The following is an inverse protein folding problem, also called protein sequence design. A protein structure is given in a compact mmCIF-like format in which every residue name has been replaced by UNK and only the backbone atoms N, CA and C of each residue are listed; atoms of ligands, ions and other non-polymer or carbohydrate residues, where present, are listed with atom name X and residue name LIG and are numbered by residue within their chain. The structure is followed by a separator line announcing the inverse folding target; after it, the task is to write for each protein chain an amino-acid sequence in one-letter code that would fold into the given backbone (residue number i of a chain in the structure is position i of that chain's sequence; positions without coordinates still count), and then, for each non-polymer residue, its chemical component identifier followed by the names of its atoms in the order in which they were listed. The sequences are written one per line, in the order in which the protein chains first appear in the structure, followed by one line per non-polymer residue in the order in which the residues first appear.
data_IF_644174962803
#
_entry.id   IF_644174962803
#
_cell.length_a   1.000
_cell.length_b   1.000
_cell.length_c   1.000
_cell.angle_alpha   90.00
_cell.angle_beta   90.00
_cell.angle_gamma   90.00
#
_symmetry.space_group_name_H-M   'P 1'
#
loop_
_entity.id
_entity.type
_entity.pdbx_description
1 polymer ?
#
# COMPACT_ATOMS: atom_id res chain seq x y z
N UNK A 1 31.42 7.09 -6.57
CA UNK A 1 31.98 5.87 -5.61
C UNK A 1 31.93 6.07 -4.19
N UNK A 2 32.29 7.02 -3.62
CA UNK A 2 31.95 7.37 -2.40
C UNK A 2 30.23 7.60 -1.94
N UNK A 3 29.63 8.32 -2.22
CA UNK A 3 28.49 8.63 -2.36
C UNK A 3 27.51 7.36 -2.52
N UNK A 4 27.70 6.08 -3.51
CA UNK A 4 27.20 5.34 -3.43
C UNK A 4 27.55 4.38 -2.41
N UNK A 5 28.55 4.31 -1.72
CA UNK A 5 28.75 3.17 -0.43
C UNK A 5 27.79 3.93 0.96
N UNK A 6 28.03 5.32 0.77
CA UNK A 6 27.42 5.97 1.96
C UNK A 6 26.15 5.49 1.83
N UNK A 7 25.31 5.56 1.11
CA UNK A 7 24.06 5.25 0.61
C UNK A 7 23.54 3.56 0.52
N UNK A 8 24.70 2.37 0.91
CA UNK A 8 24.34 1.32 1.17
C UNK A 8 24.42 1.13 2.37
N UNK A 9 25.23 1.81 2.71
CA UNK A 9 25.37 1.76 4.76
C UNK A 9 24.09 2.02 5.36
N UNK A 10 23.92 3.49 4.74
CA UNK A 10 22.38 3.87 5.51
C UNK A 10 21.29 2.95 4.90
N UNK A 11 21.42 2.43 4.06
CA UNK A 11 20.25 0.91 3.64
C UNK A 11 19.94 0.67 4.26
N UNK A 12 21.52 -0.15 4.62
CA UNK A 12 21.86 -1.77 5.18
C UNK A 12 21.28 -1.28 6.75
N UNK A 13 21.64 -0.11 7.30
CA UNK A 13 20.95 0.31 8.48
C UNK A 13 19.63 0.30 8.83
N UNK A 14 19.22 0.82 7.53
CA UNK A 14 17.64 0.70 7.82
C UNK A 14 17.04 -0.17 7.85
N UNK A 15 17.04 -1.45 6.95
CA UNK A 15 16.58 -2.25 6.57
C UNK A 15 16.84 -3.00 8.14
N UNK A 16 17.59 -3.01 8.65
CA UNK A 16 18.38 -4.33 10.14
C UNK A 16 17.49 -3.76 10.64
N UNK A 17 17.07 -2.26 10.75
CA UNK A 17 16.81 -1.36 11.94
C UNK A 17 14.94 -1.97 11.53
N UNK A 18 14.80 -1.69 10.43
CA UNK A 18 13.03 -1.89 10.28
C UNK A 18 12.93 -3.42 10.64
N UNK A 19 13.58 -4.51 10.40
CA UNK A 19 13.43 -5.69 10.27
C UNK A 19 13.33 -6.44 12.03
N UNK A 20 13.88 -5.64 12.86
CA UNK A 20 14.61 -5.42 13.88
C UNK A 20 13.70 -4.94 15.08
N UNK A 21 13.25 -3.78 14.59
CA UNK A 21 12.50 -3.10 15.66
C UNK A 21 11.07 -2.04 14.64
N UNK A 22 10.77 -2.91 14.06
CA UNK A 22 9.59 -2.04 13.38
C UNK A 22 8.03 -2.60 14.07
N UNK A 23 8.51 -3.99 15.30
CA UNK A 23 7.36 -4.09 15.63
C UNK A 23 7.84 -3.79 17.30
N UNK A 24 8.11 -2.40 17.67
CA UNK A 24 8.47 -1.96 18.94
C UNK A 24 7.97 -0.84 19.38
N UNK A 25 7.52 -1.18 20.09
CA UNK A 25 6.58 0.85 20.62
C UNK A 25 7.03 0.77 21.79
N UNK A 26 7.12 2.48 22.17
CA UNK A 26 8.02 3.14 23.00
C UNK A 26 6.95 3.65 23.73
N UNK A 27 6.86 3.89 25.12
CA UNK A 27 6.29 4.65 25.88
C UNK A 27 7.54 5.33 26.80
N UNK A 28 7.43 6.91 26.04
CA UNK A 28 8.39 7.98 27.23
C UNK A 28 8.14 7.93 28.56
N UNK A 29 7.47 7.63 28.86
CA UNK A 29 7.29 8.06 30.94
C UNK A 29 6.18 6.80 31.29
N UNK A 30 6.44 5.80 32.03
CA UNK A 30 7.47 5.69 32.41
C UNK A 30 8.14 4.37 31.48
N UNK A 31 9.51 4.77 30.99
CA UNK A 31 10.01 3.99 30.05
C UNK A 31 10.30 2.62 30.15
N UNK A 32 9.32 1.99 28.95
CA UNK A 32 9.06 0.69 28.70
C UNK A 32 9.09 0.47 27.16
N UNK A 33 9.73 -0.44 26.29
CA UNK A 33 9.60 -0.38 25.34
C UNK A 33 8.43 -2.11 25.11
N UNK A 34 7.60 -2.11 24.43
CA UNK A 34 6.55 -2.92 24.45
C UNK A 34 6.93 -3.88 22.86
N UNK A 35 6.82 -4.79 22.93
CA UNK A 35 7.08 -5.61 21.61
C UNK A 35 5.44 -5.99 21.35
N UNK A 36 4.96 -5.96 20.44
CA UNK A 36 3.81 -6.26 19.95
C UNK A 36 2.63 -6.34 21.44
N UNK A 37 2.27 -4.83 21.50
CA UNK A 37 1.67 -3.92 22.37
C UNK A 37 -0.13 -4.55 21.85
N UNK A 38 -1.26 -5.48 22.32
CA UNK A 38 -1.97 -5.80 22.52
C UNK A 38 -2.86 -4.76 22.31
N UNK A 39 -2.58 -3.57 22.62
CA UNK A 39 -4.12 -2.53 22.79
C UNK A 39 -4.12 -1.40 21.62
N UNK A 40 -4.62 -2.36 20.59
CA UNK A 40 -4.79 -1.36 19.32
C UNK A 40 -6.54 -0.10 19.81
N UNK A 41 -6.19 0.79 18.74
CA UNK A 41 -7.78 1.71 19.26
C UNK A 41 -9.06 1.24 18.67
N UNK A 42 -8.69 0.16 17.26
CA UNK A 42 -9.47 -0.14 16.72
C UNK A 42 -10.67 -1.53 17.03
N UNK A 43 -11.43 -1.87 17.77
CA UNK A 43 -12.46 -2.58 18.48
C UNK A 43 -13.27 -3.73 17.59
N UNK A 44 -13.53 -4.60 18.28
CA UNK A 44 -13.82 -5.90 17.51
C UNK A 44 -15.39 -5.13 17.07
N UNK A 45 -16.21 -4.25 17.56
CA UNK A 45 -17.39 -3.58 17.24
C UNK A 45 -17.06 -2.62 15.42
N UNK A 46 -16.10 -2.54 15.31
CA UNK A 46 -15.42 -1.32 14.52
C UNK A 46 -14.86 -2.42 13.16
N UNK A 47 -14.29 -3.62 13.43
CA UNK A 47 -13.88 -4.80 12.85
C UNK A 47 -14.98 -5.23 11.81
N UNK A 48 -16.03 -5.37 12.70
CA UNK A 48 -17.52 -6.28 12.43
C UNK A 48 -18.37 -5.05 11.10
N UNK A 49 -18.42 -3.70 11.60
CA UNK A 49 -18.75 -2.84 10.34
C UNK A 49 -17.92 -2.68 9.33
N UNK A 50 -16.45 -3.14 9.65
CA UNK A 50 -15.74 -3.68 8.15
C UNK A 50 -16.14 -4.70 7.60
N UNK A 51 -16.22 -6.00 8.29
CA UNK A 51 -16.33 -7.08 7.71
C UNK A 51 -18.09 -7.04 6.51
N UNK A 52 -19.16 -6.02 7.18
CA UNK A 52 -20.24 -6.21 7.03
C UNK A 52 -20.50 -4.83 5.67
N UNK A 53 -19.06 -4.68 5.08
CA UNK A 53 -19.50 -3.38 4.23
C UNK A 53 -18.24 -3.19 3.01
N UNK A 54 -17.29 -3.99 3.64
CA UNK A 54 -15.91 -3.58 2.69
C UNK A 54 -16.37 -4.67 1.44
N UNK A 55 -15.45 -4.29 0.51
CA UNK A 55 -15.76 -4.79 -1.02
C UNK A 55 -14.58 -5.24 -1.36
N UNK A 56 -14.44 -6.09 -2.79
CA UNK A 56 -12.85 -6.36 -3.19
C UNK A 56 -12.61 -4.71 -4.07
N UNK A 57 -11.34 -4.63 -3.93
CA UNK A 57 -10.76 -3.09 -4.75
C UNK A 57 -11.15 -1.80 -3.99
N UNK A 58 -11.27 -2.43 -2.64
CA UNK A 58 -11.27 -1.10 -1.09
C UNK A 58 -9.47 -0.90 -1.17
N UNK A 59 -9.01 0.38 -1.03
CA UNK A 59 -7.98 0.50 -0.83
C UNK A 59 -7.89 0.90 0.69
N UNK A 60 -7.13 0.01 1.71
CA UNK A 60 -7.49 0.08 2.88
C UNK A 60 -6.07 0.80 3.89
N UNK A 61 -6.16 2.22 4.50
CA UNK A 61 -5.02 2.85 5.10
C UNK A 61 -4.94 2.38 6.60
N UNK A 62 -4.03 2.47 7.32
CA UNK A 62 -3.92 2.19 8.37
C UNK A 62 -2.86 2.80 9.30
N UNK A 63 -2.51 3.21 10.51
CA UNK A 63 -1.73 3.91 11.24
C UNK A 63 -1.52 3.32 12.90
N UNK A 64 -0.30 3.08 13.23
CA UNK A 64 -0.04 2.67 14.48
C UNK A 64 0.61 4.07 15.41
N UNK A 65 0.51 4.17 16.60
CA UNK A 65 0.50 5.12 18.01
C UNK A 65 1.91 4.31 18.59
N UNK A 66 2.84 5.05 17.85
CA UNK A 66 4.05 5.05 18.96
C UNK A 66 4.96 4.14 18.87
N UNK A 67 4.87 3.56 17.36
CA UNK A 67 6.03 2.04 16.88
C UNK A 67 6.82 2.68 16.15
N UNK A 68 8.12 2.16 16.48
CA UNK A 68 9.63 3.23 15.51
C UNK A 68 9.45 3.07 14.66
N UNK A 69 8.56 2.54 13.60
CA UNK A 69 8.29 2.20 12.26
C UNK A 69 7.72 3.66 11.96
N UNK A 70 6.78 4.51 12.47
CA UNK A 70 6.68 5.49 12.13
C UNK A 70 7.68 6.56 12.46
N UNK A 71 8.55 6.32 12.67
CA UNK A 71 10.01 7.18 12.50
C UNK A 71 10.51 7.20 11.62
N UNK A 72 10.15 6.52 10.04
CA UNK A 72 10.53 6.12 8.94
C UNK A 72 9.50 6.79 7.62
N UNK A 73 8.30 6.08 7.71
CA UNK A 73 7.29 6.98 7.15
C UNK A 73 6.39 7.81 8.23
N UNK A 74 6.67 9.23 7.06
CA UNK A 74 5.97 10.16 7.46
C UNK A 74 4.38 9.97 6.82
N UNK A 75 3.78 10.73 7.67
CA UNK A 75 2.16 10.64 7.29
C UNK A 75 1.51 10.12 8.54
N UNK A 76 -0.09 10.56 8.25
CA UNK A 76 -1.20 10.19 8.93
C UNK A 76 -1.25 8.70 9.38
N UNK A 77 -1.57 8.13 8.66
CA UNK A 77 -1.43 6.63 8.04
C UNK A 77 0.01 6.61 7.93
N UNK A 78 0.43 5.52 8.31
CA UNK A 78 1.80 4.66 8.16
C UNK A 78 1.89 3.43 7.49
N UNK A 79 0.36 2.62 6.54
CA UNK A 79 0.54 1.89 6.01
C UNK A 79 -0.89 1.72 5.13
N UNK A 80 -0.47 0.88 4.17
CA UNK A 80 -1.66 0.89 3.19
C UNK A 80 -1.74 -0.85 2.50
N UNK A 81 -2.77 -1.16 1.99
CA UNK A 81 -3.11 -2.32 1.20
C UNK A 81 -4.17 -2.38 0.46
N UNK A 82 -4.59 -3.18 -0.19
CA UNK A 82 -5.97 -3.65 -1.06
C UNK A 82 -6.50 -5.20 -0.62
N UNK A 83 -7.83 -4.94 -0.35
CA UNK A 83 -8.50 -5.40 -0.16
C UNK A 83 -9.36 -6.23 -1.48
N UNK A 84 -8.86 -7.53 -1.45
CA UNK A 84 -8.80 -8.83 -2.65
C UNK A 84 -9.93 -9.52 -2.36
N UNK A 85 -11.07 -9.62 -1.48
CA UNK A 85 -11.76 -10.30 -0.92
C UNK A 85 -11.53 -12.05 -0.48
N UNK A 86 -12.65 -12.45 -2.13
CA UNK A 86 -12.05 -14.19 -1.54
C UNK A 86 -10.56 -14.59 -2.56
N UNK A 87 -9.84 -14.96 -2.19
CA UNK A 87 -9.12 -15.71 -2.69
C UNK A 87 -8.68 -17.29 -2.36
N UNK A 88 -8.91 -18.09 -3.59
CA UNK A 88 -8.71 -19.42 -3.76
C UNK A 88 -7.70 -20.14 -3.93
N UNK A 89 -7.27 -21.55 -3.86
CA UNK A 89 -6.27 -22.40 -4.15
C UNK A 89 -5.59 -22.07 -5.07
N UNK A 90 -6.87 -21.88 -6.80
CA UNK A 90 -6.34 -22.18 -7.63
C UNK A 90 -5.68 -20.94 -8.17
N UNK A 91 -6.16 -20.04 -7.69
CA UNK A 91 -5.31 -18.66 -7.65
C UNK A 91 -4.03 -18.39 -7.64
N UNK A 92 -3.34 -19.73 -7.06
CA UNK A 92 -1.64 -19.97 -7.21
C UNK A 92 -1.27 -19.97 -8.21
N UNK A 93 -2.30 -20.34 -9.77
CA UNK A 93 -1.48 -20.22 -10.73
C UNK A 93 -1.03 -18.67 -11.28
N UNK A 94 -1.59 -17.67 -10.41
CA UNK A 94 -1.27 -16.39 -10.79
C UNK A 94 0.07 -15.85 -10.22
N UNK A 95 0.18 -16.24 -8.87
CA UNK A 95 1.41 -16.08 -8.64
C UNK A 95 2.54 -17.01 -8.81
N UNK A 96 3.56 -15.51 -9.57
CA UNK A 96 4.77 -15.81 -9.93
C UNK A 96 5.81 -16.01 -8.72
N UNK A 97 6.00 -17.74 -9.33
CA UNK A 97 6.60 -18.17 -7.65
C UNK A 97 8.51 -17.92 -8.17
N UNK A 98 8.83 -16.61 -9.59
CA UNK A 98 10.08 -16.87 -10.11
C UNK A 98 11.37 -16.61 -9.31
N UNK A 99 11.08 -16.32 -7.52
CA UNK A 99 12.37 -16.39 -6.95
C UNK A 99 12.49 -17.40 -6.04
N UNK A 100 13.39 -18.41 -5.74
CA UNK A 100 13.40 -19.70 -5.01
C UNK A 100 13.21 -19.43 -3.77
N UNK A 101 12.61 -18.53 -2.87
CA UNK A 101 11.80 -18.94 -1.55
C UNK A 101 10.49 -19.26 -1.58
N UNK A 102 10.25 -20.44 -1.30
CA UNK A 102 9.10 -20.85 -1.25
C UNK A 102 8.79 -20.64 0.35
N UNK A 103 8.07 -19.04 0.49
CA UNK A 103 7.34 -19.28 1.50
C UNK A 103 5.94 -18.78 1.33
N UNK A 104 5.75 -20.50 2.24
CA UNK A 104 4.41 -20.84 2.18
C UNK A 104 3.51 -19.96 2.84
N UNK A 105 4.25 -18.98 3.70
CA UNK A 105 3.83 -17.95 4.37
C UNK A 105 2.91 -16.40 3.95
N UNK A 106 3.14 -16.34 2.28
CA UNK A 106 2.99 -15.21 1.78
C UNK A 106 1.66 -15.43 0.57
N UNK A 107 1.38 -16.54 0.52
CA UNK A 107 0.13 -17.05 -0.62
C UNK A 107 -0.76 -18.03 0.51
N UNK A 108 -2.15 -16.69 1.38
CA UNK A 108 -2.64 -17.81 2.24
C UNK A 108 -4.40 -17.57 1.63
N UNK A 109 -4.83 -18.62 0.90
CA UNK A 109 -6.30 -18.68 0.36
C UNK A 109 -7.20 -18.32 1.64
N UNK A 110 -8.09 -17.59 1.70
CA UNK A 110 -9.41 -16.95 2.35
C UNK A 110 -10.30 -16.17 1.50
N UNK A 111 -11.56 -16.27 2.62
CA UNK A 111 -13.00 -15.62 1.89
C UNK A 111 -12.32 -14.16 1.89
N UNK A 112 -11.72 -13.66 2.80
CA UNK A 112 -12.01 -11.86 2.98
C UNK A 112 -9.66 -11.80 2.87
N UNK A 113 -9.30 -11.80 1.97
CA UNK A 113 -7.90 -11.12 1.81
C UNK A 113 -7.29 -9.81 1.79
N UNK A 114 -6.54 -9.18 2.36
CA UNK A 114 -5.95 -8.25 2.59
C UNK A 114 -4.59 -8.37 1.69
N UNK A 115 -3.71 -7.95 0.79
CA UNK A 115 -2.59 -8.00 0.25
C UNK A 115 -1.84 -6.90 0.12
N UNK A 116 -0.69 -6.73 0.85
CA UNK A 116 0.10 -5.39 1.02
C UNK A 116 1.52 -6.09 1.37
N UNK A 117 2.59 -4.71 1.38
CA UNK A 117 3.67 -5.02 1.52
C UNK A 117 4.55 -4.90 2.82
N UNK A 118 5.16 -5.16 3.31
CA UNK A 118 6.19 -4.99 4.68
C UNK A 118 7.43 -5.78 4.60
N UNK A 119 8.31 -5.37 5.53
CA UNK A 119 9.82 -5.60 5.32
C UNK A 119 10.10 -7.34 5.16
N UNK A 120 9.43 -8.16 4.78
CA UNK A 120 9.22 -9.09 4.60
C UNK A 120 9.01 -9.31 3.51
N UNK A 121 7.94 -8.52 2.58
CA UNK A 121 7.71 -8.63 1.27
C UNK A 121 6.64 -8.40 0.91
N UNK A 122 5.63 -8.79 -0.34
CA UNK A 122 4.55 -8.52 -0.57
C UNK A 122 3.57 -9.64 0.06
N UNK A 123 2.76 -9.65 1.16
CA UNK A 123 1.92 -11.22 1.26
C UNK A 123 0.40 -10.94 1.57
N UNK A 124 -0.33 -11.70 1.85
CA UNK A 124 -1.44 -11.67 2.34
C UNK A 124 -1.50 -11.89 3.58
N UNK A 125 -3.13 -10.97 4.06
CA UNK A 125 -3.54 -11.28 5.26
C UNK A 125 -5.02 -11.28 5.60
N UNK A 126 -5.72 -11.99 6.28
CA UNK A 126 -7.06 -12.00 6.41
C UNK A 126 -7.28 -10.02 7.32
N UNK A 127 -8.56 -9.79 6.67
CA UNK A 127 -8.93 -8.72 6.71
C UNK A 127 -9.04 -8.13 8.54
N UNK A 128 -9.52 -9.57 9.18
CA UNK A 128 -9.33 -9.31 11.11
C UNK A 128 -8.09 -9.15 11.38
N UNK A 129 -6.91 -9.90 10.56
CA UNK A 129 -5.29 -9.62 11.34
C UNK A 129 -5.13 -8.04 10.74
N UNK A 130 -5.49 -7.72 9.45
CA UNK A 130 -5.06 -6.04 9.29
C UNK A 130 -5.58 -5.14 9.63
N UNK A 131 -6.79 -5.16 10.50
CA UNK A 131 -7.02 -4.54 11.67
C UNK A 131 -6.83 -4.19 12.71
N UNK A 132 -5.73 -5.42 12.93
CA UNK A 132 -5.01 -5.06 14.32
C UNK A 132 -4.01 -3.82 14.27
N UNK A 133 -4.80 -2.75 14.03
CA UNK A 133 -4.16 -1.10 14.36
C UNK A 133 -4.77 -0.11 15.58
N UNK A 134 -4.33 1.35 15.56
CA UNK A 134 -4.66 2.67 16.07
C UNK A 134 -5.52 2.91 15.70
N UNK A 135 -5.74 3.04 13.99
CA UNK A 135 -6.46 3.94 13.24
C UNK A 135 -6.25 3.59 11.85
N UNK A 136 -8.10 3.47 11.35
CA UNK A 136 -7.91 2.82 9.55
C UNK A 136 -8.83 4.03 9.15
N UNK A 137 -8.99 3.84 8.23
CA UNK A 137 -9.72 4.61 7.00
C UNK A 137 -9.75 3.22 5.51
N UNK A 138 -10.86 3.40 4.78
CA UNK A 138 -11.16 2.77 3.93
C UNK A 138 -11.66 3.48 2.89
N UNK A 139 -11.04 3.78 1.64
CA UNK A 139 -10.95 4.25 0.41
C UNK A 139 -11.53 3.26 -0.76
N UNK A 140 -12.78 3.47 -1.26
CA UNK A 140 -13.51 2.67 -2.30
C UNK A 140 -13.62 3.62 -4.18
N UNK A 141 -13.16 2.73 -4.84
CA UNK A 141 -13.53 3.50 -6.30
C UNK A 141 -15.14 3.65 -6.23
N UNK A 142 -15.97 4.88 -6.68
CA UNK A 142 -17.18 5.13 -6.99
C UNK A 142 -17.45 3.75 -8.42
N UNK A 143 -18.46 3.62 -8.30
CA UNK A 143 -19.34 2.34 -9.15
C UNK A 143 -18.56 2.71 -11.03
N UNK A 144 -18.59 4.47 -11.55
CA UNK A 144 -17.85 4.87 -12.33
C UNK A 144 -17.37 5.99 -12.26
N UNK A 145 -16.21 6.36 -13.02
CA UNK A 145 -15.66 7.29 -13.02
C UNK A 145 -14.55 7.59 -14.38
N UNK A 146 -14.41 8.67 -14.43
CA UNK A 146 -13.59 9.25 -15.76
C UNK A 146 -12.52 9.64 -15.20
N UNK A 147 -11.84 10.13 -15.73
CA UNK A 147 -10.30 10.68 -16.14
C UNK A 147 -10.42 12.35 -15.33
N UNK A 148 -9.02 12.87 -14.40
CA UNK A 148 -9.82 14.19 -13.97
C UNK A 148 -9.26 15.31 -14.69
N UNK A 149 -10.11 15.89 -14.86
CA UNK A 149 -9.65 17.02 -16.08
C UNK A 149 -8.68 17.91 -15.84
N UNK A 150 -7.65 17.83 -16.81
CA UNK A 150 -6.48 18.84 -17.08
C UNK A 150 -5.34 18.66 -15.92
N UNK A 151 -4.51 17.59 -16.83
CA UNK A 151 -3.25 17.19 -16.41
C UNK A 151 -2.35 17.12 -17.41
N UNK A 152 -1.61 18.50 -18.44
CA UNK A 152 -0.91 17.96 -19.20
C UNK A 152 0.52 16.94 -19.34
N UNK A 153 0.76 16.08 -20.39
CA UNK A 153 1.73 15.90 -20.86
C UNK A 153 2.54 14.21 -19.75
N UNK A 154 2.17 13.82 -18.81
CA UNK A 154 2.64 12.54 -17.98
C UNK A 154 2.54 11.92 -19.34
N UNK A 155 3.95 11.42 -19.62
CA UNK A 155 4.14 10.24 -20.77
C UNK A 155 4.18 8.99 -19.82
N UNK A 156 3.06 8.40 -20.24
CA UNK A 156 3.15 6.95 -19.76
C UNK A 156 4.29 6.32 -19.18
N UNK A 157 4.25 5.73 -17.98
CA UNK A 157 5.33 4.58 -17.40
C UNK A 157 4.88 3.41 -18.54
N UNK A 158 4.80 3.98 -19.98
CA UNK A 158 4.63 3.11 -21.29
C UNK A 158 5.25 1.34 -21.37
N UNK A 159 6.61 2.00 -20.81
CA UNK A 159 7.22 0.35 -20.64
C UNK A 159 6.58 -0.55 -19.61
N UNK A 160 6.27 -0.61 -18.92
CA UNK A 160 5.81 -0.87 -17.45
C UNK A 160 4.17 -1.72 -17.65
N UNK A 161 3.27 -1.50 -18.75
CA UNK A 161 2.22 -1.38 -19.06
C UNK A 161 1.77 -3.45 -19.45
N UNK A 162 0.96 -3.94 -19.11
CA UNK A 162 0.67 -5.27 -19.90
C UNK A 162 -0.70 -4.22 -21.05
N UNK A 163 -1.46 -5.02 -21.71
CA UNK A 163 -1.69 -4.77 -23.17
C UNK A 163 -3.06 -4.12 -22.33
N UNK A 164 -3.73 -4.94 -20.85
CA UNK A 164 -5.34 -4.48 -20.67
C UNK A 164 -4.98 -3.21 -19.89
N UNK A 165 -3.90 -2.68 -19.06
CA UNK A 165 -3.45 -1.55 -18.07
C UNK A 165 -3.26 -0.25 -19.32
N UNK A 166 -2.78 -0.65 -20.62
CA UNK A 166 -2.45 0.23 -21.57
C UNK A 166 -3.85 0.51 -22.21
N UNK A 167 -4.60 -0.37 -22.33
CA UNK A 167 -5.91 -0.02 -22.98
C UNK A 167 -6.75 0.83 -22.06
N UNK A 168 -6.79 0.36 -20.61
CA UNK A 168 -7.81 1.11 -19.36
C UNK A 168 -6.70 2.99 -19.30
N UNK A 169 -5.66 3.23 -19.32
CA UNK A 169 -4.76 4.48 -19.07
C UNK A 169 -5.25 5.13 -20.93
N UNK A 170 -5.26 4.43 -21.84
CA UNK A 170 -5.52 5.48 -22.84
C UNK A 170 -7.09 5.60 -22.87
N UNK A 171 -8.34 4.84 -22.67
CA UNK A 171 -9.60 4.61 -22.84
C UNK A 171 -9.93 5.95 -21.76
N UNK A 172 -8.99 5.91 -20.42
CA UNK A 172 -9.36 7.03 -19.39
C UNK A 172 -8.88 8.79 -20.28
N UNK A 173 -7.47 8.31 -20.52
CA UNK A 173 -6.96 9.53 -21.15
C UNK A 173 -8.29 10.31 -22.58
N UNK A 174 -9.04 9.24 -22.84
CA UNK A 174 -9.82 9.67 -24.17
C UNK A 174 -11.03 10.18 -23.54
N UNK A 175 -11.38 10.25 -21.80
CA UNK A 175 -12.69 11.09 -21.39
C UNK A 175 -13.63 9.83 -21.12
N UNK A 176 -13.66 8.41 -21.12
CA UNK A 176 -14.25 7.69 -21.32
C UNK A 176 -14.79 6.98 -20.15
N UNK A 177 -15.82 6.80 -19.93
CA UNK A 177 -16.87 6.90 -18.60
C UNK A 177 -16.35 5.09 -18.41
N UNK A 178 -15.77 4.77 -17.18
CA UNK A 178 -15.12 3.39 -16.99
C UNK A 178 -15.80 2.70 -15.68
N UNK A 179 -16.60 1.54 -15.54
CA UNK A 179 -17.04 1.07 -14.14
C UNK A 179 -16.17 0.25 -13.84
N UNK A 180 -16.04 0.55 -12.32
CA UNK A 180 -15.34 -0.30 -11.70
C UNK A 180 -15.23 -2.00 -11.66
N UNK A 181 -16.15 -2.37 -11.70
CA UNK A 181 -16.64 -3.61 -11.78
C UNK A 181 -15.68 -4.59 -13.38
N UNK A 182 -15.74 -3.53 -14.18
CA UNK A 182 -15.03 -3.78 -15.59
C UNK A 182 -13.10 -4.02 -15.40
N UNK A 183 -13.04 -3.51 -14.46
CA UNK A 183 -11.22 -3.28 -13.76
C UNK A 183 -11.12 -4.01 -12.74
N UNK A 184 -11.83 -4.33 -12.00
CA UNK A 184 -11.12 -4.93 -11.02
C UNK A 184 -10.65 -6.36 -11.23
N UNK A 185 -11.15 -7.42 -12.39
CA UNK A 185 -10.48 -8.63 -12.50
C UNK A 185 -8.61 -8.42 -13.08
N UNK A 186 -8.46 -6.75 -13.42
CA UNK A 186 -7.15 -6.53 -13.73
C UNK A 186 -5.92 -6.45 -12.71
N UNK A 187 -7.12 -5.39 -11.56
CA UNK A 187 -6.64 -4.86 -10.49
C UNK A 187 -6.31 -6.59 -9.88
N UNK A 188 -7.47 -6.74 -9.54
CA UNK A 188 -6.62 -8.25 -8.94
C UNK A 188 -5.84 -9.27 -9.42
N UNK A 189 -5.87 -9.60 -10.98
CA UNK A 189 -4.60 -10.20 -11.14
C UNK A 189 -3.39 -9.57 -11.34
N UNK A 190 -3.31 -8.36 -11.50
CA UNK A 190 -2.11 -7.72 -11.02
C UNK A 190 -1.84 -7.78 -9.28
N UNK A 191 -2.53 -7.94 -8.73
CA UNK A 191 -2.27 -7.73 -7.28
C UNK A 191 -1.90 -9.13 -6.66
N UNK A 192 -2.13 -10.08 -7.16
CA UNK A 192 -1.71 -11.75 -6.50
C UNK A 192 -0.44 -11.51 -7.36
N UNK A 193 0.37 -11.82 -8.78
CA UNK A 193 1.23 -11.50 -9.53
C UNK A 193 2.21 -11.11 -8.26
N UNK A 194 2.34 -9.87 -7.88
CA UNK A 194 3.52 -8.82 -6.56
C UNK A 194 3.26 -9.85 -5.52
N UNK A 195 2.29 -10.62 -5.34
CA UNK A 195 2.76 -11.60 -3.46
C UNK A 195 4.32 -11.84 -3.99
N UNK A 196 4.85 -12.71 -3.08
CA UNK A 196 6.11 -13.13 -2.99
C UNK A 196 7.22 -12.11 -3.28
N UNK A 197 7.06 -10.25 -3.92
CA UNK A 197 8.24 -9.94 -4.18
C UNK A 197 8.49 -9.19 -2.84
N UNK A 198 9.84 -9.03 -2.87
CA UNK A 198 11.03 -8.82 -1.87
C UNK A 198 10.14 -7.35 -1.43
N UNK A 199 10.77 -7.05 -0.40
CA UNK A 199 10.33 -5.14 0.06
C UNK A 199 11.13 -4.09 -0.23
N UNK A 200 10.91 -2.89 -0.63
CA UNK A 200 11.69 -1.67 -1.16
C UNK A 200 12.29 -1.37 0.49
N UNK A 201 13.60 -2.01 0.60
CA UNK A 201 13.90 -0.98 1.74
C UNK A 201 14.85 0.21 1.32
N UNK A 202 15.03 0.66 -0.44
CA UNK A 202 15.89 1.94 -0.94
C UNK A 202 14.65 2.54 -1.38
N UNK A 203 13.12 2.42 -1.50
CA UNK A 203 12.55 3.36 -2.04
C UNK A 203 12.91 3.68 -3.36
N UNK A 204 13.41 2.82 -4.09
CA UNK A 204 13.76 3.41 -5.66
C UNK A 204 12.80 2.77 -6.95
N UNK A 205 12.47 4.32 -7.26
CA UNK A 205 11.34 3.84 -8.44
C UNK A 205 11.86 3.38 -9.74
N UNK A 206 13.66 3.40 -10.09
CA UNK A 206 14.27 2.33 -11.29
C UNK A 206 14.53 1.35 -10.99
N UNK A 207 14.09 0.30 -10.03
CA UNK A 207 14.29 -0.76 -9.64
C UNK A 207 12.87 -1.96 -9.07
N UNK A 208 12.39 -2.23 -9.83
CA UNK A 208 10.87 -3.36 -9.03
C UNK A 208 11.16 -4.31 -8.88
N UNK A 209 12.40 -5.14 -7.96
CA UNK A 209 12.56 -5.99 -7.59
C UNK A 209 12.32 -5.48 -5.99
N UNK A 210 11.28 -4.65 -5.36
CA UNK A 210 11.59 -3.94 -3.95
C UNK A 210 9.85 -3.57 -4.37
N UNK A 211 9.20 -3.68 -2.80
CA UNK A 211 8.11 -3.01 -3.19
C UNK A 211 7.55 -2.59 -1.74
N UNK A 212 7.37 -1.04 -1.20
CA UNK A 212 6.83 -1.07 -0.27
C UNK A 212 5.23 -0.54 -0.25
N UNK A 213 4.74 -0.34 0.93
CA UNK A 213 3.34 -0.59 0.89
C UNK A 213 2.47 0.34 -0.36
N UNK A 214 3.24 1.82 -0.02
CA UNK A 214 2.27 2.43 -1.15
C UNK A 214 2.55 2.12 -2.53
N UNK A 215 3.90 1.37 -3.14
CA UNK A 215 4.28 1.25 -4.39
C UNK A 215 3.72 -0.20 -4.72
N UNK A 216 3.22 -0.88 -4.11
CA UNK A 216 2.65 -1.90 -4.22
C UNK A 216 0.67 -1.19 -4.78
N UNK A 217 0.12 -0.43 -3.79
CA UNK A 217 -0.90 -0.47 -3.84
C UNK A 217 -0.70 0.32 -5.38
N UNK A 218 -0.18 1.17 -5.49
CA UNK A 218 0.01 2.13 -6.89
C UNK A 218 0.34 1.20 -7.88
N UNK A 219 1.38 0.42 -7.54
CA UNK A 219 1.72 -0.80 -8.93
C UNK A 219 0.41 -1.57 -9.49
N UNK A 220 -0.80 -1.82 -8.52
CA UNK A 220 -2.06 -2.58 -8.80
C UNK A 220 -2.68 -1.54 -9.67
N UNK A 221 -2.82 -0.04 -9.51
CA UNK A 221 -3.54 0.84 -10.24
C UNK A 221 -2.54 1.67 -10.87
N UNK A 222 -1.68 1.57 -11.11
CA UNK A 222 -0.73 2.61 -12.25
C UNK A 222 -1.64 3.33 -13.59
N UNK A 223 -2.36 1.98 -14.00
CA UNK A 223 -3.43 2.37 -15.51
C UNK A 223 -4.24 3.39 -14.90
N UNK A 224 -4.49 3.52 -14.06
CA UNK A 224 -5.89 4.72 -13.50
C UNK A 224 -5.05 5.98 -12.94
N UNK A 225 -4.09 5.81 -13.23
CA UNK A 225 -3.13 7.19 -12.91
C UNK A 225 -3.99 8.54 -13.49
N UNK A 226 -4.52 9.00 -14.44
CA UNK A 226 -5.54 9.87 -15.32
C UNK A 226 -6.50 9.68 -14.46
N UNK A 227 -7.47 9.27 -13.70
CA UNK A 227 -8.10 9.08 -12.58
C UNK A 227 -7.65 9.71 -11.34
N UNK A 228 -6.97 9.21 -10.94
CA UNK A 228 -6.46 9.04 -9.05
C UNK A 228 -5.34 11.04 -9.01
N UNK A 229 -4.94 10.81 -9.91
CA UNK A 229 -2.94 11.84 -10.10
C UNK A 229 -2.92 11.62 -8.90
N UNK A 230 -2.31 10.48 -8.66
CA UNK A 230 -1.07 10.28 -7.49
C UNK A 230 0.04 10.35 -7.98
N UNK A 231 1.11 11.16 -7.35
CA UNK A 231 2.56 11.13 -7.58
C UNK A 231 3.14 10.98 -6.23
N UNK A 232 4.45 10.44 -7.14
CA UNK A 232 4.93 10.54 -5.60
C UNK A 232 5.81 11.62 -5.82
N UNK A 233 6.64 12.10 -4.27
CA UNK A 233 6.98 13.27 -3.89
C UNK A 233 8.38 13.05 -3.63
N UNK A 234 9.36 13.97 -4.35
CA UNK A 234 10.94 14.04 -3.53
C UNK A 234 10.87 14.23 -2.07
N UNK A 235 11.67 13.60 -1.47
CA UNK A 235 12.35 13.75 -0.31
C UNK A 235 13.54 13.99 0.04
N UNK A 236 14.32 14.80 0.47
CA UNK A 236 15.51 14.83 1.01
C UNK A 236 16.00 14.48 1.82
N UNK A 237 16.54 13.33 2.68
CA UNK A 237 17.12 12.66 3.85
C UNK A 237 18.28 13.37 4.11
N UNK A 238 18.65 13.68 5.23
CA UNK A 238 19.90 14.43 5.47
C UNK A 238 20.62 15.57 4.75
N UNK A 239 19.89 15.95 3.48
CA UNK A 239 20.63 16.62 2.75
C UNK A 239 21.23 16.34 1.48
N UNK A 240 21.46 14.50 1.48
CA UNK A 240 22.55 13.77 0.78
C UNK A 240 21.54 12.89 -0.06
N UNK A 241 20.47 12.38 0.76
CA UNK A 241 19.57 11.29 0.01
C UNK A 241 18.59 11.61 -0.75
N UNK A 242 18.16 11.93 -1.66
CA UNK A 242 17.08 12.06 -2.74
C UNK A 242 16.20 10.67 -2.66
N UNK A 243 15.19 10.42 -2.15
CA UNK A 243 14.05 9.46 -2.27
C UNK A 243 12.38 10.19 -3.23
N UNK A 244 12.12 9.51 -4.28
CA UNK A 244 10.66 9.70 -4.44
C UNK A 244 9.66 8.47 -3.43
N UNK A 245 8.81 9.24 -2.98
CA UNK A 245 7.71 8.36 -1.59
C UNK A 245 6.72 8.64 -2.32
N UNK A 246 5.66 7.73 -2.39
CA UNK A 246 4.03 7.87 -2.12
C UNK A 246 3.88 7.66 -0.33
N UNK A 247 3.35 8.93 -0.09
CA UNK A 247 3.16 8.78 1.24
C UNK A 247 1.48 7.97 1.81
N UNK A 248 1.30 7.09 2.49
CA UNK A 248 -0.37 6.42 2.69
C UNK A 248 -1.18 7.66 2.47
N UNK A 249 -1.16 8.61 3.05
CA UNK A 249 -1.91 10.32 3.07
C UNK A 249 -2.08 10.36 1.36
N UNK A 250 -1.65 10.20 0.70
CA UNK A 250 -1.35 10.73 -1.07
C UNK A 250 -2.26 9.84 -1.67
N UNK A 251 -2.98 8.26 -1.01
CA UNK A 251 -4.22 8.39 -1.53
C UNK A 251 -5.55 9.04 -0.84
N UNK A 252 -5.39 9.12 -0.12
CA UNK A 252 -6.40 10.29 0.49
C UNK A 252 -7.18 11.09 -0.37
N UNK A 253 -7.51 11.45 -1.21
CA UNK A 253 -7.75 11.83 -2.33
C UNK A 253 -9.41 12.18 -2.59
N UNK A 254 -10.40 13.35 -3.09
CA UNK A 254 -11.67 13.39 -3.48
C UNK A 254 -11.97 13.17 -4.47
N UNK A 255 -10.74 11.86 -5.25
CA UNK A 255 -11.80 11.00 -6.22
C UNK A 255 -12.43 9.34 -5.76
N UNK A 256 -11.57 8.96 -4.42
CA UNK A 256 -11.85 8.30 -3.62
C UNK A 256 -13.55 8.20 -2.59
N UNK A 257 -14.08 7.37 -2.59
CA UNK A 257 -15.42 7.19 -1.86
C UNK A 257 -15.03 7.13 -0.39
N UNK A 258 -14.71 7.95 0.78
CA UNK A 258 -14.56 7.33 2.25
C UNK A 258 -15.75 6.60 2.86
N UNK A 259 -15.35 5.33 2.72
CA UNK A 259 -16.88 4.62 2.81
C UNK A 259 -16.55 3.90 4.37
N UNK A 260 -15.05 3.94 5.16
CA UNK A 260 -15.17 4.03 6.77
C UNK A 260 -13.87 4.73 7.23
N UNK A 261 -14.28 4.92 8.55
CA UNK A 261 -12.99 5.28 9.07
C UNK A 261 -13.36 5.13 10.79
N UNK A 262 -12.22 4.48 11.66
CA UNK A 262 -12.42 4.30 12.91
C UNK A 262 -12.53 5.63 13.82
N UNK A 263 -13.29 5.17 14.72
CA UNK A 263 -13.26 6.19 15.58
C UNK A 263 -12.15 7.00 16.35
N UNK A 264 -11.26 6.01 16.03
CA UNK A 264 -9.44 7.17 16.77
C UNK A 264 -9.36 8.23 15.29
N UNK A 265 -9.65 7.77 14.18
CA UNK A 265 -9.57 8.71 12.94
C UNK A 265 -9.57 10.11 12.92
N UNK A 266 -9.30 10.55 12.93
CA UNK A 266 -8.31 12.46 12.85
C UNK A 266 -8.06 13.11 11.83
N UNK A 267 -9.31 13.36 10.63
CA UNK A 267 -8.58 13.31 9.28
C UNK A 267 -8.53 14.97 9.34
N UNK A 268 -8.98 15.81 10.19
CA UNK A 268 -8.46 16.66 10.14
C UNK A 268 -6.50 17.36 10.55
N UNK A 269 -5.62 15.80 10.58
CA UNK A 269 -4.49 15.49 10.81
C UNK A 269 -4.09 15.27 9.74
N UNK A 270 -5.23 14.56 8.73
CA UNK A 270 -4.53 14.28 6.98
C UNK A 270 -4.20 15.27 5.89
N UNK A 271 -2.65 15.56 5.65
CA UNK A 271 -2.31 16.34 4.35
C UNK A 271 -3.01 15.88 3.42
N UNK A 272 -3.83 17.00 2.77
CA UNK A 272 -4.70 16.78 1.16
C UNK A 272 -3.29 17.59 0.41
#
# INVERSE_FOLDING_TARGET
MAASKVTEIIDTIQSGFLRRFGNVKYYPWPLFFVYDPKGYQVKGDEVREIIDMIQPGDILLRGYDKYLSGVFIPGYFSHSGIYVGEVKPEDKEIFDTSDDVEREDYFKPGKQMVIHAMAQGVFMEDIINFCRCDRMAILRFPKEFRAYDETDDAEPMEKLFSVKEYNLFRDLKAGKTIRFEDIFPMIYETALKQVGKPYDYKFNFDNYNDLSCTEYVQSCIKAMAPYHGIEAIEKHYFGLLKKSIIEPDAFYKDCFDMVWKSRSTDLTKVKR
#
